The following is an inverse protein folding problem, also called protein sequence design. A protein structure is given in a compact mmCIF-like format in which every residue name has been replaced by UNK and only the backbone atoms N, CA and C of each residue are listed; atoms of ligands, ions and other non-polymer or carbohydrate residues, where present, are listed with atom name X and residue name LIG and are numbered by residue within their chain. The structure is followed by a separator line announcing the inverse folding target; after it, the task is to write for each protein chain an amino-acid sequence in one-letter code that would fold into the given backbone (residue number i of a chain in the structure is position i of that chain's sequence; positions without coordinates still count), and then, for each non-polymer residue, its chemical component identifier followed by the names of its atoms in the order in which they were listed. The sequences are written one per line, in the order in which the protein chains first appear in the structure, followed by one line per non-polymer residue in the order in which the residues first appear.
data_IF_700406921276
#
_entry.id   IF_700406921276
#
_cell.length_a   1.000
_cell.length_b   1.000
_cell.length_c   1.000
_cell.angle_alpha   90.00
_cell.angle_beta   90.00
_cell.angle_gamma   90.00
#
_symmetry.space_group_name_H-M   'P 1'
#
loop_
_entity.id
_entity.type
_entity.pdbx_description
1 polymer ?
#
# COMPACT_ATOMS: atom_id res chain seq x y z
N UNK A 1 9.69 5.32 13.47
CA UNK A 1 10.87 5.01 14.46
C UNK A 1 10.60 3.82 15.06
N UNK A 2 9.15 3.02 15.55
CA UNK A 2 9.14 1.84 15.91
C UNK A 2 9.94 0.86 15.10
N UNK A 3 9.50 0.80 13.78
CA UNK A 3 9.99 -0.03 12.75
C UNK A 3 11.19 0.18 12.25
N UNK A 4 12.21 1.55 12.52
CA UNK A 4 13.69 1.62 12.53
C UNK A 4 14.34 1.18 14.05
N UNK A 5 13.24 1.14 15.26
CA UNK A 5 14.23 0.54 16.16
C UNK A 5 14.44 -0.98 15.84
N UNK A 6 13.25 -1.56 15.10
CA UNK A 6 13.47 -3.05 14.56
C UNK A 6 14.28 -3.64 14.12
N UNK A 7 14.74 -2.43 13.12
CA UNK A 7 15.66 -2.67 12.14
C UNK A 7 17.02 -2.93 12.38
N UNK A 8 17.80 -2.74 13.26
CA UNK A 8 18.71 -2.94 13.84
C UNK A 8 19.11 -3.14 15.60
N UNK A 9 18.63 -2.73 16.73
CA UNK A 9 18.16 -3.02 17.76
C UNK A 9 18.28 -4.38 18.32
N UNK A 10 18.01 -5.58 17.20
CA UNK A 10 18.00 -6.21 17.41
C UNK A 10 19.50 -7.57 17.38
N UNK A 11 20.20 -6.69 15.88
CA UNK A 11 20.93 -7.32 15.01
C UNK A 11 21.98 -8.35 16.19
N UNK A 12 22.30 -8.06 17.24
CA UNK A 12 23.37 -8.61 18.05
C UNK A 12 22.72 -9.63 19.43
N UNK A 13 21.49 -9.67 18.91
CA UNK A 13 20.81 -10.74 19.92
C UNK A 13 19.69 -11.73 18.79
N UNK A 14 20.59 -12.18 17.59
CA UNK A 14 20.03 -12.86 16.86
C UNK A 14 18.67 -12.18 16.00
N UNK A 15 18.64 -11.30 15.41
CA UNK A 15 17.70 -10.65 14.63
C UNK A 15 18.25 -11.25 13.10
N UNK A 16 17.28 -11.77 12.38
CA UNK A 16 17.65 -12.35 11.04
C UNK A 16 18.08 -10.66 9.82
N UNK A 17 19.06 -11.29 9.27
CA UNK A 17 19.87 -9.95 8.86
C UNK A 17 18.73 -9.41 7.84
N UNK A 18 19.19 -7.96 7.63
CA UNK A 18 18.22 -7.04 6.75
C UNK A 18 18.42 -5.96 7.23
N UNK A 19 18.27 -4.75 6.22
CA UNK A 19 18.51 -3.70 6.49
C UNK A 19 17.19 -3.00 5.64
N UNK A 20 16.37 -2.42 5.79
CA UNK A 20 14.97 -1.96 5.56
C UNK A 20 14.93 0.03 5.09
N UNK A 21 16.31 0.52 6.07
CA UNK A 21 16.27 1.87 6.19
C UNK A 21 18.38 2.29 5.60
N UNK A 22 18.79 1.86 4.83
CA UNK A 22 19.78 1.85 4.76
C UNK A 22 20.69 3.26 4.06
N UNK A 23 21.44 3.48 4.89
CA UNK A 23 21.99 5.06 4.77
C UNK A 23 22.41 5.56 3.68
N UNK A 24 22.55 4.83 2.56
CA UNK A 24 22.80 4.93 0.91
C UNK A 24 21.31 5.29 0.24
N UNK A 25 19.96 4.61 0.84
CA UNK A 25 18.33 5.31 0.57
C UNK A 25 17.80 5.81 1.10
N UNK A 26 18.46 6.73 2.43
CA UNK A 26 17.90 7.29 3.04
C UNK A 26 17.18 8.28 2.88
N UNK A 27 17.43 9.16 2.04
CA UNK A 27 17.29 10.53 1.59
C UNK A 27 15.65 9.96 0.48
N UNK A 28 15.71 9.39 -0.49
CA UNK A 28 14.86 8.87 -1.53
C UNK A 28 13.45 8.13 -0.43
N UNK A 29 14.16 7.39 0.37
CA UNK A 29 12.70 6.56 1.48
C UNK A 29 11.92 7.53 2.21
N UNK A 30 12.72 8.53 2.26
CA UNK A 30 12.08 9.59 3.18
C UNK A 30 11.08 10.47 2.66
N UNK A 31 11.72 11.10 1.11
CA UNK A 31 10.99 11.55 0.16
C UNK A 31 9.84 11.07 -0.27
N UNK A 32 9.78 9.46 -0.61
CA UNK A 32 8.85 8.58 -1.26
C UNK A 32 7.96 8.71 -0.21
N UNK A 33 8.13 8.36 1.10
CA UNK A 33 7.64 8.24 2.59
C UNK A 33 6.46 9.55 2.54
N UNK A 34 7.24 10.86 2.71
CA UNK A 34 6.51 11.70 2.62
C UNK A 34 5.49 12.06 1.86
N UNK A 35 5.37 11.97 0.55
CA UNK A 35 4.68 11.92 -0.60
C UNK A 35 3.36 10.49 -0.65
N UNK A 36 3.95 9.58 -0.39
CA UNK A 36 3.12 8.35 0.49
C UNK A 36 2.37 8.43 1.07
N UNK A 37 2.94 9.22 2.26
CA UNK A 37 2.18 9.47 3.41
C UNK A 37 1.02 10.66 3.41
N UNK A 38 1.17 11.96 2.71
CA UNK A 38 0.11 12.70 2.51
C UNK A 38 -0.54 12.52 1.40
N UNK A 39 -0.61 12.19 0.66
CA UNK A 39 -1.57 11.71 -1.02
C UNK A 39 -2.21 10.21 -0.76
N UNK A 40 -1.57 9.36 -0.18
CA UNK A 40 -2.04 8.37 -0.17
C UNK A 40 -2.02 7.98 1.73
N UNK A 41 -1.68 7.58 2.23
CA UNK A 41 -2.17 6.34 3.19
C UNK A 41 -2.60 7.61 4.15
N UNK A 42 -2.54 8.68 4.48
CA UNK A 42 -3.21 9.79 5.21
C UNK A 42 -4.57 10.42 3.87
N UNK A 43 -3.88 10.17 2.77
CA UNK A 43 -5.51 10.67 1.90
C UNK A 43 -6.70 9.95 1.59
N UNK A 44 -6.43 8.83 1.96
CA UNK A 44 -7.77 7.69 2.21
C UNK A 44 -8.36 7.75 3.22
N UNK A 45 -8.13 8.71 4.45
CA UNK A 45 -8.36 8.88 5.52
C UNK A 45 -9.31 9.94 5.10
N UNK A 46 -8.44 11.07 5.16
CA UNK A 46 -9.39 12.25 4.42
C UNK A 46 -10.16 12.53 3.79
N UNK A 47 -10.49 11.45 2.51
CA UNK A 47 -11.56 11.34 1.69
C UNK A 47 -12.75 10.92 2.25
N UNK A 48 -12.11 9.21 2.81
CA UNK A 48 -13.67 8.99 3.54
C UNK A 48 -14.27 9.35 4.77
N UNK A 49 -13.60 10.69 5.49
CA UNK A 49 -14.31 11.39 7.02
C UNK A 49 -14.50 13.15 6.63
N UNK A 50 -14.39 12.79 5.10
CA UNK A 50 -14.31 14.64 4.54
C UNK A 50 -16.22 14.74 5.03
N UNK A 51 -16.46 16.46 5.60
CA UNK A 51 -17.41 16.94 5.81
C UNK A 51 -18.09 17.80 4.61
N UNK A 52 -16.80 18.23 3.71
CA UNK A 52 -17.85 18.36 2.69
C UNK A 52 -17.62 18.05 1.56
N UNK A 53 -17.95 18.06 0.51
CA UNK A 53 -17.65 18.01 -0.87
C UNK A 53 -16.96 18.15 -1.48
N UNK A 54 -16.20 19.59 -1.39
CA UNK A 54 -14.77 20.14 -1.99
C UNK A 54 -13.88 19.58 -1.11
N UNK A 55 -14.04 19.04 0.15
CA UNK A 55 -12.90 18.35 1.10
C UNK A 55 -12.68 17.12 0.47
N UNK A 56 -13.55 16.78 0.37
CA UNK A 56 -14.10 15.21 -0.29
C UNK A 56 -12.87 14.93 -2.05
N UNK A 57 -13.10 15.88 -2.46
CA UNK A 57 -12.83 15.82 -4.11
C UNK A 57 -11.51 16.45 -4.00
N UNK A 58 -10.46 16.94 -2.99
CA UNK A 58 -9.46 17.67 -3.01
C UNK A 58 -8.52 16.15 -3.19
N UNK A 59 -9.35 15.68 -1.78
CA UNK A 59 -8.34 14.55 -0.82
C UNK A 59 -8.69 13.25 -1.87
N UNK A 60 -9.48 12.72 -2.70
CA UNK A 60 -9.98 11.80 -3.23
C UNK A 60 -9.03 12.13 -4.85
N UNK A 61 -8.42 13.72 -5.27
CA UNK A 61 -7.59 13.48 -6.35
C UNK A 61 -6.46 13.52 -6.10
N UNK A 62 -5.87 13.96 -4.60
CA UNK A 62 -4.64 13.67 -4.47
C UNK A 62 -3.96 12.11 -3.94
N UNK A 63 -5.20 11.37 -3.98
CA UNK A 63 -4.94 9.67 -3.45
C UNK A 63 -4.82 9.24 -4.93
N UNK A 64 -5.53 9.91 -5.95
CA UNK A 64 -5.54 9.28 -7.22
C UNK A 64 -4.24 9.32 -8.03
N UNK A 65 -3.74 10.74 -7.61
CA UNK A 65 -2.60 11.38 -8.51
C UNK A 65 -1.45 10.68 -7.76
N UNK A 66 -1.33 10.26 -6.57
CA UNK A 66 -0.74 9.63 -5.68
C UNK A 66 -0.07 7.98 -6.18
N UNK A 67 -1.40 7.17 -6.68
CA UNK A 67 -1.60 5.99 -6.99
C UNK A 67 -0.95 6.02 -8.60
N UNK A 68 -1.22 6.66 -9.38
CA UNK A 68 -0.71 7.09 -10.64
C UNK A 68 0.66 7.23 -10.69
N UNK A 69 1.13 8.37 -9.86
CA UNK A 69 2.55 8.42 -9.70
C UNK A 69 3.37 7.06 -9.48
N UNK A 70 2.80 5.57 -8.48
CA UNK A 70 2.96 4.81 -7.89
C UNK A 70 3.30 3.97 -9.05
N UNK A 71 1.93 3.61 -10.02
CA UNK A 71 1.91 2.88 -10.94
C UNK A 71 3.01 2.92 -11.87
N UNK A 72 3.27 4.50 -12.50
CA UNK A 72 4.46 4.74 -13.21
C UNK A 72 5.72 4.62 -12.53
N UNK A 73 5.69 4.78 -11.28
CA UNK A 73 7.02 4.35 -11.14
C UNK A 73 7.47 3.02 -10.49
N UNK A 74 6.93 2.27 -10.79
CA UNK A 74 6.54 0.40 -10.16
C UNK A 74 6.40 -0.18 -11.63
N UNK A 75 6.22 0.19 -12.96
CA UNK A 75 6.17 -0.09 -14.50
C UNK A 75 7.51 -1.05 -14.04
N UNK A 76 9.04 0.08 -14.11
CA UNK A 76 10.06 -1.03 -14.56
C UNK A 76 10.64 -1.29 -13.24
N UNK A 77 10.47 -0.73 -11.45
CA UNK A 77 11.35 -1.44 -10.66
C UNK A 77 10.46 -2.55 -10.28
N UNK A 78 11.06 -3.18 -8.79
CA UNK A 78 10.55 -4.36 -7.89
C UNK A 78 10.35 -3.46 -6.55
N UNK A 79 10.77 -2.64 -6.29
CA UNK A 79 10.51 -1.79 -4.74
C UNK A 79 10.56 -0.31 -4.92
N UNK A 80 10.03 0.31 -3.81
CA UNK A 80 9.85 1.53 -3.84
C UNK A 80 11.31 2.38 -4.31
N UNK A 81 12.34 2.38 -3.62
CA UNK A 81 13.23 2.65 -3.63
C UNK A 81 14.28 1.82 -4.05
N UNK A 82 15.32 2.12 -4.53
CA UNK A 82 16.42 1.26 -5.04
C UNK A 82 16.33 -0.24 -5.78
N UNK A 83 17.19 -1.58 -5.54
CA UNK A 83 16.76 -2.65 -5.91
C UNK A 83 16.44 -3.67 -4.64
N UNK A 84 16.23 -3.26 -3.44
CA UNK A 84 15.75 -4.01 -2.47
C UNK A 84 14.35 -3.43 -1.61
N UNK A 85 13.99 -4.53 -0.73
CA UNK A 85 12.64 -3.89 -0.36
C UNK A 85 13.59 -3.00 1.01
N UNK A 86 12.73 -2.14 1.37
CA UNK A 86 12.34 -1.06 2.13
C UNK A 86 11.60 -0.71 2.92
N UNK A 87 11.75 -0.06 4.28
CA UNK A 87 10.81 0.34 4.84
C UNK A 87 9.16 1.25 4.26
N UNK A 88 9.63 1.36 3.02
CA UNK A 88 8.99 2.39 2.17
C UNK A 88 7.97 1.66 2.09
N UNK A 89 8.53 0.61 0.99
CA UNK A 89 7.25 -0.80 0.56
C UNK A 89 6.39 -1.12 2.01
N UNK A 90 7.00 -1.45 2.89
CA UNK A 90 6.56 -2.55 3.78
C UNK A 90 5.25 -1.00 4.53
N UNK A 91 5.37 0.32 4.67
CA UNK A 91 4.33 1.23 4.65
C UNK A 91 3.37 1.07 3.73
N UNK A 92 4.50 1.46 2.74
CA UNK A 92 2.53 1.21 1.27
C UNK A 92 2.19 0.18 1.27
N UNK A 93 2.25 -0.91 1.44
CA UNK A 93 1.69 -2.51 1.35
C UNK A 93 0.79 -1.98 2.48
N UNK A 94 0.76 -2.04 3.38
CA UNK A 94 -0.13 -1.65 4.05
C UNK A 94 -1.66 -0.47 3.75
N UNK A 95 -1.47 0.42 3.36
CA UNK A 95 -2.87 0.61 2.36
C UNK A 95 -3.15 0.12 1.41
N UNK A 96 -2.36 -0.26 0.39
CA UNK A 96 -2.84 -0.97 -0.60
C UNK A 96 -3.60 -2.56 -0.50
N UNK A 97 -3.11 -2.75 0.44
CA UNK A 97 -3.57 -4.23 0.94
C UNK A 97 -5.16 -4.04 1.34
N UNK A 98 -5.48 -3.16 1.68
CA UNK A 98 -6.50 -2.25 2.44
C UNK A 98 -7.63 -1.82 1.28
N UNK A 99 -7.07 -1.09 0.23
CA UNK A 99 -7.64 -0.19 -0.73
C UNK A 99 -9.21 -1.24 -0.92
N UNK A 100 -8.95 -2.38 -1.59
CA UNK A 100 -10.09 -2.59 -2.52
C UNK A 100 -11.04 -3.42 -1.76
N UNK A 101 -10.50 -3.65 -0.44
CA UNK A 101 -11.40 -4.17 0.37
C UNK A 101 -12.16 -3.65 1.58
N UNK A 102 -11.78 -1.63 1.43
CA UNK A 102 -12.45 -1.08 2.40
C UNK A 102 -12.19 0.24 2.14
N UNK A 103 -10.99 1.10 1.48
CA UNK A 103 -11.19 2.29 1.29
C UNK A 103 -12.36 2.94 -0.27
N UNK A 104 -11.90 1.96 -0.83
CA UNK A 104 -12.46 1.63 -2.47
C UNK A 104 -14.24 1.81 -2.33
N UNK A 105 -14.97 1.35 -1.29
CA UNK A 105 -16.12 1.18 -0.97
C UNK A 105 -16.28 2.39 0.07
N UNK A 106 -15.61 2.07 1.40
CA UNK A 106 -16.10 2.77 2.94
C UNK A 106 -15.89 3.88 3.12
N UNK A 107 -14.42 4.52 2.13
CA UNK A 107 -14.02 5.84 2.09
C UNK A 107 -14.20 6.70 0.84
N UNK A 108 -15.10 5.97 0.13
CA UNK A 108 -15.76 5.99 -1.26
C UNK A 108 -14.55 6.49 -2.10
N UNK A 109 -13.09 6.44 -2.08
CA UNK A 109 -12.04 6.13 -3.04
C UNK A 109 -12.63 5.30 -4.10
N UNK A 110 -13.19 5.65 -5.04
CA UNK A 110 -13.97 4.52 -5.70
C UNK A 110 -13.70 4.82 -7.37
N UNK A 111 -12.74 6.13 -7.72
CA UNK A 111 -12.53 6.12 -9.45
C UNK A 111 -12.15 5.24 -10.06
N UNK A 112 -10.65 4.55 -9.28
CA UNK A 112 -10.61 3.21 -10.25
C UNK A 112 -10.45 2.40 -9.37
N UNK A 113 -10.25 0.82 -9.15
CA UNK A 113 -9.71 0.06 -8.36
C UNK A 113 -8.64 -0.13 -8.20
N UNK A 114 -7.63 -0.73 -7.16
CA UNK A 114 -5.94 -1.13 -7.28
C UNK A 114 -5.99 -2.59 -8.20
N UNK A 115 -6.84 -3.16 -8.24
CA UNK A 115 -6.48 -4.04 -9.56
C UNK A 115 -6.51 -3.50 -10.87
N UNK A 116 -7.01 -2.69 -11.08
CA UNK A 116 -7.07 -1.59 -12.59
C UNK A 116 -5.94 -0.73 -12.61
N UNK A 117 -5.12 -1.23 -11.58
CA UNK A 117 -3.38 -0.72 -11.85
C UNK A 117 -2.50 -1.93 -11.76
N UNK A 118 -2.00 -2.12 -12.84
CA UNK A 118 -1.82 -3.37 -13.26
C UNK A 118 -0.19 -3.82 -12.78
N UNK A 119 0.88 -2.51 -12.40
CA UNK A 119 1.85 -2.67 -11.99
C UNK A 119 2.13 -2.55 -10.29
N UNK A 120 0.93 -1.64 -9.70
CA UNK A 120 0.62 -1.81 -8.60
C UNK A 120 -0.09 -3.42 -7.98
N UNK A 121 -1.23 -3.49 -8.87
CA UNK A 121 -1.54 -4.94 -8.49
C UNK A 121 -0.66 -6.23 -8.21
N UNK A 122 0.72 -6.21 -9.41
CA UNK A 122 1.19 -7.29 -9.43
C UNK A 122 2.59 -7.04 -7.91
N UNK A 123 2.94 -5.83 -7.41
CA UNK A 123 3.31 -5.28 -6.61
C UNK A 123 3.13 -5.99 -5.23
N UNK A 124 1.97 -5.49 -4.80
CA UNK A 124 1.15 -5.89 -3.74
C UNK A 124 0.80 -6.99 -3.71
N UNK A 125 0.41 -8.09 -5.07
CA UNK A 125 0.51 -9.27 -4.27
C UNK A 125 1.76 -9.62 -4.21
N UNK A 126 3.11 -9.87 -4.86
CA UNK A 126 4.22 -10.11 -4.89
C UNK A 126 4.56 -9.59 -3.13
N UNK A 127 4.10 -8.55 -2.27
CA UNK A 127 4.01 -8.47 -1.05
C UNK A 127 3.42 -8.88 -0.01
N UNK A 128 1.99 -9.30 -0.67
CA UNK A 128 1.32 -10.19 0.18
C UNK A 128 1.88 -11.73 0.45
N UNK A 129 1.85 -12.19 -0.92
CA UNK A 129 2.49 -13.46 -0.78
C UNK A 129 3.88 -13.91 -0.22
N UNK A 130 4.96 -13.07 0.17
CA UNK A 130 5.77 -12.89 1.09
C UNK A 130 5.78 -13.83 2.19
N UNK A 131 6.48 -14.67 2.38
CA UNK A 131 6.30 -15.66 3.29
C UNK A 131 5.76 -15.38 5.36
N UNK A 132 7.14 -13.99 5.06
CA UNK A 132 6.96 -12.98 6.32
C UNK A 132 5.51 -12.20 6.65
N UNK A 133 4.81 -12.03 4.90
CA UNK A 133 4.29 -10.73 5.13
C UNK A 133 2.67 -11.49 4.84
N UNK A 134 2.41 -12.68 4.57
CA UNK A 134 1.51 -13.15 4.24
C UNK A 134 0.44 -13.78 5.21
N UNK A 135 1.13 -14.16 6.64
CA UNK A 135 0.02 -14.29 7.95
C UNK A 135 0.03 -13.62 8.49
N UNK A 136 0.65 -11.99 8.34
CA UNK A 136 -0.03 -10.80 8.98
C UNK A 136 -0.89 -10.06 8.53
N UNK A 137 -2.02 -10.60 7.43
CA UNK A 137 -3.07 -10.48 6.74
C UNK A 137 -4.51 -10.57 7.36
N UNK A 138 -5.19 -10.57 8.23
CA UNK A 138 -6.28 -10.54 8.64
C UNK A 138 -7.40 -9.64 8.00
N UNK A 139 -7.93 -10.34 6.87
CA UNK A 139 -8.91 -9.26 6.07
C UNK A 139 -10.52 -9.46 6.46
N UNK A 140 -10.72 -10.38 7.35
CA UNK A 140 -11.99 -10.04 8.46
C UNK A 140 -11.81 -9.39 9.55
N UNK A 141 -10.74 -9.34 9.98
CA UNK A 141 -9.91 -8.37 11.13
C UNK A 141 -10.49 -6.80 10.45
N UNK A 142 -9.87 -6.31 9.38
CA UNK A 142 -9.92 -5.28 8.72
C UNK A 142 -10.77 -4.71 8.72
N UNK A 143 -11.83 -5.76 7.85
CA UNK A 143 -13.46 -5.18 7.15
C UNK A 143 -13.80 -4.96 8.80
N UNK A 144 -14.45 -6.25 9.52
CA UNK A 144 -14.73 -5.81 10.65
C UNK A 144 -14.75 -4.68 11.64
N UNK A 145 -13.55 -4.27 11.39
CA UNK A 145 -12.67 -3.37 11.94
C UNK A 145 -13.51 -1.76 11.24
N UNK A 146 -13.02 -1.49 10.22
CA UNK A 146 -13.50 -0.11 9.15
C UNK A 146 -15.16 -0.15 8.97
N UNK A 147 -15.58 -1.24 8.62
CA UNK A 147 -17.07 -0.81 8.71
C UNK A 147 -17.73 -1.42 9.81
N UNK A 148 -17.57 -1.88 10.90
CA UNK A 148 -18.28 -2.04 12.72
C UNK A 148 -17.86 -0.30 13.17
N UNK A 149 -16.61 -0.04 13.05
CA UNK A 149 -16.13 1.25 13.95
C UNK A 149 -16.60 2.47 13.67
N UNK A 150 -16.85 2.98 12.44
CA UNK A 150 -17.31 3.94 12.24
C UNK A 150 -18.64 4.28 11.70
N UNK A 151 -19.31 4.39 13.14
CA UNK A 151 -20.96 4.43 12.97
C UNK A 151 -21.39 5.69 12.20
N UNK A 152 -20.80 6.81 11.88
CA UNK A 152 -21.08 7.69 11.31
C UNK A 152 -20.99 7.96 10.04
N UNK A 153 -20.37 6.64 9.44
CA UNK A 153 -19.79 6.21 8.12
C UNK A 153 -20.96 5.41 7.83
N UNK A 154 -21.03 4.34 8.65
CA UNK A 154 -21.64 3.44 8.48
C UNK A 154 -22.65 2.99 9.05
N UNK A 155 -23.71 3.95 9.28
CA UNK A 155 -24.63 3.63 10.59
C UNK A 155 -25.43 2.14 10.90
N UNK A 156 -25.17 1.53 9.72
CA UNK A 156 -25.82 -0.35 9.90
C UNK A 156 -24.81 -1.55 10.40
N UNK A 157 -23.54 -0.69 10.47
CA UNK A 157 -22.36 -1.31 10.73
C UNK A 157 -22.09 -3.11 9.95
N UNK A 158 -23.47 -2.82 8.67
CA UNK A 158 -23.09 -4.09 7.29
C UNK A 158 -21.87 -3.76 7.09
N UNK A 159 -20.96 -4.98 7.46
CA UNK A 159 -19.97 -5.67 6.47
C UNK A 159 -20.40 -6.10 5.19
N UNK A 160 -19.51 -5.46 4.06
CA UNK A 160 -19.94 -6.13 2.61
C UNK A 160 -19.37 -7.33 2.35
N UNK A 161 -20.12 -8.57 1.69
CA UNK A 161 -19.25 -9.52 1.23
C UNK A 161 -17.74 -9.29 0.50
N UNK A 162 -18.06 -8.05 -0.84
CA UNK A 162 -17.33 -7.79 -1.67
C UNK A 162 -16.39 -6.84 -1.05
N UNK A 163 -15.45 -6.45 -2.37
CA UNK A 163 -15.23 -7.17 -3.83
C UNK A 163 -14.57 -8.57 -3.44
N UNK A 164 -14.35 -9.20 -4.08
CA UNK A 164 -13.50 -10.68 -4.24
C UNK A 164 -12.22 -10.39 -5.07
N UNK A 165 -10.92 -10.30 -4.55
CA UNK A 165 -9.66 -10.11 -4.69
C UNK A 165 -8.72 -11.07 -4.63
N UNK A 166 -8.22 -11.50 -5.36
CA UNK A 166 -7.47 -12.76 -5.43
C UNK A 166 -6.09 -12.33 -5.36
N UNK A 167 -5.55 -11.68 -4.19
CA UNK A 167 -4.54 -11.85 -4.08
C UNK A 167 -3.42 -13.14 -3.99
N UNK A 168 -3.67 -14.31 -4.22
CA UNK A 168 -3.03 -15.96 -4.23
C UNK A 168 -2.67 -16.10 -5.87
N UNK A 169 -3.21 -15.56 -6.98
CA UNK A 169 -3.11 -15.53 -8.08
C UNK A 169 -1.91 -14.94 -8.24
N UNK A 170 -1.28 -16.44 -9.36
CA UNK A 170 -0.07 -16.37 -9.64
C UNK A 170 0.90 -14.71 -9.66
N UNK A 171 2.01 -14.26 -9.64
CA UNK A 171 2.88 -13.38 -9.51
C UNK A 171 3.05 -13.37 -11.08
N UNK A 172 3.61 -12.50 -11.88
CA UNK A 172 3.95 -12.83 -13.11
C UNK A 172 5.34 -12.44 -13.08
N UNK A 173 6.58 -12.86 -13.50
CA UNK A 173 7.87 -12.44 -13.47
C UNK A 173 7.95 -11.10 -14.39
N UNK A 174 8.67 -10.00 -14.19
CA UNK A 174 8.31 -9.11 -14.96
C UNK A 174 9.40 -9.36 -15.87
N UNK A 175 8.90 -8.91 -17.41
CA UNK A 175 9.41 -8.82 -18.86
C UNK A 175 10.54 -8.16 -18.77
N UNK A 176 11.95 -8.62 -18.31
CA UNK A 176 13.01 -7.97 -18.46
C UNK A 176 12.66 -7.29 -20.52
N UNK A 177 12.94 -6.42 -20.86
CA UNK A 177 13.36 -5.92 -22.28
C UNK A 177 14.89 -6.34 -22.16
N UNK A 178 14.94 -7.22 -22.51
CA UNK A 178 16.25 -7.62 -23.23
C UNK A 178 16.46 -6.47 -24.18
N UNK A 179 17.46 -5.34 -23.90
CA UNK A 179 18.09 -4.31 -25.04
C UNK A 179 18.66 -5.61 -25.99
N UNK A 180 18.12 -5.57 -27.47
CA UNK A 180 18.32 -6.11 -28.43
C UNK A 180 19.66 -4.68 -29.08
N UNK A 181 20.96 -5.39 -27.97
CA UNK A 181 22.26 -4.90 -28.98
C UNK A 181 22.48 -5.64 -30.15
N UNK A 182 21.98 -4.61 -31.21
CA UNK A 182 22.21 -4.60 -32.70
C UNK A 182 23.73 -4.34 -32.86
#
# INVERSE_FOLDING_TARGET
EILRMFNSAFDRIGAAEGDYYPAELRSEIDAVNERVYAGLNNGVYRAGFAATQEAYEAAVADVFETLDWLEQRLETRSFLVGEQLTGADIRLFTTLVRFDVVYYGHFKCNLRALVDYPALWRYTRALYQHPAIRPTVDFGHIKGHYYGSHPWLNPSGVVPIGPRRDFDAPVEPRHHHQEVVS
#
